data_IF_425515523851
#
_entry.id   IF_425515523851
#
_cell.length_a   1.000
_cell.length_b   1.000
_cell.length_c   1.000
_cell.angle_alpha   90.00
_cell.angle_beta   90.00
_cell.angle_gamma   90.00
#
_symmetry.space_group_name_H-M   'P 1'
#
loop_
_entity.id
_entity.type
_entity.pdbx_description
1 polymer ?
#
# COMPACT_ATOMS: atom_id res chain seq x y z
N UNK A 1 54.86 -21.24 23.87
CA UNK A 1 56.18 -22.41 22.82
C UNK A 1 55.11 -22.46 21.76
N UNK A 2 55.45 -21.85 20.67
CA UNK A 2 56.73 -22.17 19.65
C UNK A 2 56.33 -23.33 19.44
N UNK A 3 56.07 -23.78 18.14
CA UNK A 3 56.14 -23.35 16.50
C UNK A 3 55.25 -24.39 16.14
N UNK A 4 54.82 -24.54 14.70
CA UNK A 4 55.38 -24.89 13.62
C UNK A 4 54.78 -23.85 12.68
N UNK A 5 55.41 -24.05 11.75
CA UNK A 5 55.43 -23.14 10.30
C UNK A 5 55.59 -24.69 8.72
N UNK A 6 54.86 -23.60 7.82
CA UNK A 6 55.42 -24.21 6.55
C UNK A 6 54.17 -25.01 5.78
N UNK A 7 53.76 -25.81 4.78
CA UNK A 7 54.32 -25.07 3.65
C UNK A 7 52.78 -24.95 2.37
N UNK A 8 52.60 -23.86 1.52
CA UNK A 8 51.40 -23.83 0.62
C UNK A 8 52.07 -24.47 -0.79
N UNK A 9 51.20 -25.03 -1.62
CA UNK A 9 51.18 -24.79 -3.14
C UNK A 9 49.94 -24.12 -3.68
N UNK A 10 50.10 -23.43 -4.45
CA UNK A 10 49.55 -22.84 -5.43
C UNK A 10 49.15 -23.75 -6.70
N UNK A 11 47.82 -23.81 -7.04
CA UNK A 11 47.77 -24.20 -8.74
C UNK A 11 46.76 -23.48 -9.21
N UNK A 12 47.08 -22.67 -10.22
CA UNK A 12 46.73 -22.12 -11.24
C UNK A 12 45.78 -22.81 -12.18
N UNK A 13 44.97 -22.85 -12.45
CA UNK A 13 44.16 -23.42 -13.29
C UNK A 13 43.68 -22.18 -14.33
N UNK A 14 44.33 -21.75 -15.50
CA UNK A 14 43.49 -20.99 -16.49
C UNK A 14 42.51 -21.76 -17.68
N UNK A 15 41.64 -21.77 -17.93
CA UNK A 15 40.76 -22.50 -19.11
C UNK A 15 40.42 -21.30 -20.06
N UNK A 16 41.39 -20.92 -20.65
CA UNK A 16 41.38 -19.82 -22.31
C UNK A 16 39.94 -21.09 -23.02
N UNK A 17 39.26 -20.48 -23.43
CA UNK A 17 38.73 -21.02 -24.75
C UNK A 17 37.61 -19.80 -25.24
N UNK A 18 38.34 -19.57 -26.29
CA UNK A 18 37.27 -18.84 -27.52
C UNK A 18 36.71 -20.06 -28.40
N UNK A 19 35.92 -19.37 -28.26
CA UNK A 19 34.91 -20.27 -29.58
C UNK A 19 33.52 -19.73 -30.03
N UNK A 20 33.57 -19.38 -31.31
CA UNK A 20 33.25 -18.31 -32.51
C UNK A 20 32.00 -18.01 -32.39
N UNK A 21 32.05 -16.90 -33.00
CA UNK A 21 30.43 -16.73 -33.06
C UNK A 21 29.25 -16.96 -34.51
N UNK A 22 28.39 -17.56 -34.42
CA UNK A 22 26.91 -17.73 -34.68
C UNK A 22 26.03 -16.78 -34.73
N UNK A 23 25.78 -15.96 -35.30
CA UNK A 23 24.79 -15.29 -36.16
C UNK A 23 23.83 -16.14 -36.41
N UNK A 24 22.24 -16.18 -35.89
CA UNK A 24 21.46 -16.15 -36.91
C UNK A 24 20.07 -16.73 -35.83
N UNK A 25 18.87 -15.69 -35.95
CA UNK A 25 17.87 -15.83 -35.88
C UNK A 25 16.68 -16.17 -34.70
N UNK A 26 15.46 -16.04 -34.45
CA UNK A 26 14.46 -16.12 -33.37
C UNK A 26 14.77 -17.03 -32.55
N UNK A 27 14.28 -17.45 -31.82
CA UNK A 27 13.16 -18.39 -31.09
C UNK A 27 13.14 -18.00 -29.39
N UNK A 28 12.49 -16.87 -28.81
CA UNK A 28 12.26 -16.46 -27.41
C UNK A 28 11.49 -18.34 -26.97
N UNK A 29 12.07 -18.91 -26.55
CA UNK A 29 11.24 -20.27 -26.14
C UNK A 29 11.75 -19.19 -24.35
N UNK A 30 10.24 -19.48 -23.69
CA UNK A 30 10.22 -19.34 -22.31
C UNK A 30 11.13 -19.83 -21.70
N UNK A 31 12.10 -20.06 -20.50
CA UNK A 31 12.51 -20.47 -19.28
C UNK A 31 12.71 -19.98 -18.47
N UNK A 32 11.67 -19.99 -17.77
CA UNK A 32 11.58 -19.44 -16.13
C UNK A 32 12.36 -19.65 -14.98
N UNK A 33 13.69 -19.61 -15.20
CA UNK A 33 14.36 -19.77 -13.73
C UNK A 33 14.29 -18.82 -12.57
N UNK A 34 13.06 -19.04 -11.79
CA UNK A 34 12.92 -17.72 -10.57
C UNK A 34 14.17 -17.28 -10.12
N UNK A 35 14.41 -16.13 -9.94
CA UNK A 35 14.64 -15.07 -9.26
C UNK A 35 13.76 -14.04 -8.72
N UNK A 36 13.35 -14.74 -7.32
CA UNK A 36 12.11 -13.72 -6.73
C UNK A 36 13.30 -12.46 -5.82
N UNK A 37 13.29 -11.55 -7.15
CA UNK A 37 13.84 -10.44 -6.92
C UNK A 37 13.07 -9.81 -5.81
N UNK A 38 12.87 -9.38 -4.79
CA UNK A 38 11.48 -8.67 -4.05
C UNK A 38 11.68 -7.27 -4.73
N UNK A 39 11.05 -7.09 -5.78
CA UNK A 39 10.89 -5.68 -6.46
C UNK A 39 10.44 -4.57 -5.28
N UNK A 40 11.16 -4.25 -4.50
CA UNK A 40 10.35 -2.76 -3.40
C UNK A 40 9.88 -1.94 -3.97
N UNK A 41 8.57 -1.83 -4.57
CA UNK A 41 7.49 -0.98 -5.03
C UNK A 41 8.26 0.25 -4.39
N UNK A 42 8.22 0.97 -4.97
CA UNK A 42 9.04 2.95 -5.48
C UNK A 42 7.90 3.66 -5.18
N UNK A 43 6.63 3.03 -3.85
CA UNK A 43 5.22 3.80 -3.81
C UNK A 43 5.09 3.36 -2.52
N UNK A 44 4.41 4.63 -1.59
CA UNK A 44 3.83 4.76 -0.37
C UNK A 44 3.02 3.37 -0.20
N UNK A 45 2.81 2.41 0.57
CA UNK A 45 1.86 1.44 0.50
C UNK A 45 1.25 2.00 1.89
N UNK A 46 -0.66 1.49 1.36
CA UNK A 46 -1.30 1.58 2.31
C UNK A 46 -1.72 0.55 3.09
N UNK A 47 -1.78 0.41 4.38
CA UNK A 47 -2.51 -0.51 5.26
C UNK A 47 -3.63 -0.04 5.82
N UNK A 48 -5.15 -0.64 5.84
CA UNK A 48 -6.28 -0.43 5.99
C UNK A 48 -6.75 -1.69 7.05
N UNK A 49 -7.68 -1.22 8.09
CA UNK A 49 -8.26 -1.68 9.40
C UNK A 49 -9.37 -1.23 9.35
N UNK A 50 -10.96 -1.91 9.62
CA UNK A 50 -11.64 -1.92 10.65
C UNK A 50 -12.25 -2.23 11.59
N UNK A 51 -12.54 -1.96 12.66
CA UNK A 51 -13.05 -2.04 13.53
C UNK A 51 -14.20 -2.83 13.37
N UNK A 52 -14.17 -4.61 13.54
CA UNK A 52 -14.86 -5.35 11.96
C UNK A 52 -16.36 -5.79 12.35
N UNK A 53 -17.03 -5.59 13.48
CA UNK A 53 -18.47 -5.66 14.13
C UNK A 53 -18.38 -4.09 14.75
N UNK A 54 -19.31 -3.56 14.43
CA UNK A 54 -19.87 -2.42 14.81
C UNK A 54 -21.09 -2.14 15.93
N UNK A 55 -21.35 -2.05 16.35
CA UNK A 55 -22.97 -1.91 16.95
C UNK A 55 -23.25 -0.11 17.15
N UNK A 56 -24.85 -0.02 16.60
CA UNK A 56 -25.15 1.44 16.67
C UNK A 56 -24.89 1.62 18.16
N UNK A 57 -24.22 3.67 17.99
CA UNK A 57 -23.65 3.92 19.01
C UNK A 57 -22.32 3.63 19.21
N UNK A 58 -21.50 2.99 18.75
CA UNK A 58 -20.19 3.02 18.51
C UNK A 58 -19.27 3.34 17.53
N UNK A 59 -18.48 4.02 17.29
CA UNK A 59 -17.66 4.96 16.15
C UNK A 59 -17.19 3.43 15.02
N UNK A 60 -17.76 3.74 14.07
CA UNK A 60 -16.80 2.58 13.02
C UNK A 60 -15.18 2.93 11.92
N UNK A 61 -14.69 2.44 13.49
CA UNK A 61 -13.10 3.36 13.03
C UNK A 61 -12.43 2.51 12.13
N UNK A 62 -12.22 3.36 10.66
CA UNK A 62 -11.11 3.02 9.89
C UNK A 62 -9.49 3.77 10.30
N UNK A 63 -8.99 2.65 10.52
CA UNK A 63 -7.18 2.98 10.89
C UNK A 63 -6.63 2.99 9.43
N UNK A 64 -5.98 4.09 8.88
CA UNK A 64 -5.57 3.87 7.55
C UNK A 64 -3.63 4.27 8.33
N UNK A 65 -3.17 3.16 7.83
CA UNK A 65 -1.33 3.23 7.66
C UNK A 65 -0.73 3.61 6.44
N UNK A 66 0.00 4.54 6.77
CA UNK A 66 1.21 4.70 5.27
C UNK A 66 2.10 4.39 5.71
N UNK A 67 2.95 3.31 5.09
CA UNK A 67 4.06 2.62 5.06
C UNK A 67 5.33 3.27 4.01
N UNK A 68 6.23 3.71 4.72
CA UNK A 68 7.58 3.72 3.18
C UNK A 68 7.92 2.62 3.84
N UNK A 69 7.62 1.91 2.52
CA UNK A 69 9.12 0.58 2.81
C UNK A 69 10.31 1.03 1.73
N UNK A 70 10.44 2.18 1.03
CA UNK A 70 10.87 2.68 -0.11
C UNK A 70 12.24 3.09 1.11
N UNK A 71 13.55 3.22 0.16
CA UNK A 71 15.02 3.42 0.51
C UNK A 71 15.17 5.16 0.99
N UNK A 72 14.68 6.09 0.58
CA UNK A 72 14.00 7.32 0.30
C UNK A 72 12.92 7.99 1.00
N UNK A 73 12.93 9.36 2.08
CA UNK A 73 11.94 9.92 2.13
C UNK A 73 11.06 10.24 0.94
N UNK A 74 9.54 10.16 1.61
CA UNK A 74 8.84 10.00 0.67
C UNK A 74 7.52 11.17 0.72
N UNK A 75 6.78 11.83 0.06
CA UNK A 75 5.81 12.52 0.39
C UNK A 75 4.74 12.47 -0.21
N UNK A 76 3.40 12.43 0.57
CA UNK A 76 2.20 11.94 -0.29
C UNK A 76 1.06 12.97 -0.20
N UNK A 77 0.51 13.54 -0.71
CA UNK A 77 -0.27 14.47 -0.42
C UNK A 77 -1.54 13.97 -0.10
N UNK A 78 -1.85 14.68 1.39
CA UNK A 78 -3.02 14.36 2.16
C UNK A 78 -4.66 14.02 2.01
N UNK A 79 -4.97 14.96 0.50
CA UNK A 79 -6.46 15.31 0.48
C UNK A 79 -6.15 13.79 -0.09
N UNK A 80 -7.60 13.46 0.11
CA UNK A 80 -8.42 11.76 -0.19
C UNK A 80 -8.08 10.76 1.02
N UNK A 81 -7.76 10.96 1.98
CA UNK A 81 -6.75 10.74 3.05
C UNK A 81 -7.87 11.17 4.33
N UNK A 82 -7.58 9.69 5.57
CA UNK A 82 -7.77 10.51 6.64
C UNK A 82 -7.17 11.45 7.64
N UNK A 83 -5.91 12.05 6.76
CA UNK A 83 -5.10 12.72 7.41
C UNK A 83 -5.38 14.23 7.16
N UNK A 84 -6.61 14.21 6.41
CA UNK A 84 -7.80 15.81 6.86
C UNK A 84 -8.94 15.03 7.70
N UNK A 85 -9.78 15.67 8.22
CA UNK A 85 -11.16 15.71 8.16
C UNK A 85 -11.92 14.95 6.72
N UNK A 86 -12.72 14.26 7.28
CA UNK A 86 -13.89 13.86 5.95
C UNK A 86 -14.35 14.48 5.39
N UNK A 87 -13.80 14.91 4.00
CA UNK A 87 -14.12 15.89 3.29
C UNK A 87 -13.82 15.79 1.80
N UNK A 88 -13.73 14.28 2.00
CA UNK A 88 -13.93 13.68 0.14
C UNK A 88 -14.43 12.19 0.23
N UNK A 89 -14.79 11.38 -0.88
CA UNK A 89 -15.36 10.11 -0.65
C UNK A 89 -13.74 9.72 -1.17
N UNK A 90 -13.47 9.25 -0.37
CA UNK A 90 -11.55 7.92 -0.48
C UNK A 90 -12.19 6.55 -0.33
N UNK A 91 -12.75 6.54 0.09
CA UNK A 91 -13.30 4.67 0.13
C UNK A 91 -14.74 4.72 -1.05
N UNK A 92 -14.68 3.18 -1.69
CA UNK A 92 -15.56 2.80 -2.36
C UNK A 92 -15.78 1.59 -1.17
N UNK A 93 -17.37 1.42 -0.93
CA UNK A 93 -17.99 0.67 0.03
C UNK A 93 -18.88 0.12 -0.27
N UNK A 94 -19.32 -1.07 -0.71
CA UNK A 94 -20.33 -2.08 -1.30
C UNK A 94 -20.63 -3.08 0.23
N UNK A 95 -22.23 -2.89 -0.34
CA UNK A 95 -22.53 -4.11 0.55
C UNK A 95 -22.63 -5.44 -0.19
N UNK A 96 -22.71 -7.18 0.36
CA UNK A 96 -23.11 -7.75 -0.10
C UNK A 96 -23.36 -8.10 -1.45
N UNK A 97 -25.01 -7.34 -1.95
CA UNK A 97 -25.83 -6.83 -2.61
C UNK A 97 -24.78 -6.07 -4.36
N UNK A 98 -23.50 -5.74 -3.62
CA UNK A 98 -22.74 -4.41 -4.81
C UNK A 98 -23.25 -3.02 -4.41
N UNK A 99 -24.59 -3.07 -3.75
CA UNK A 99 -24.91 -1.21 -3.91
C UNK A 99 -23.60 -0.68 -2.65
N UNK A 100 -23.40 0.53 -3.34
CA UNK A 100 -22.74 1.57 -3.09
C UNK A 100 -23.20 2.61 -1.59
N UNK A 101 -22.67 2.46 -0.54
CA UNK A 101 -22.95 3.65 0.45
C UNK A 101 -22.83 4.46 -0.20
N UNK A 102 -24.01 5.20 0.37
CA UNK A 102 -23.90 7.10 -0.30
C UNK A 102 -23.06 7.32 0.94
N UNK A 103 -22.03 8.65 0.02
CA UNK A 103 -21.29 9.24 0.80
C UNK A 103 -22.31 10.66 1.32
N UNK A 104 -22.26 10.94 2.48
CA UNK A 104 -23.03 11.95 3.07
C UNK A 104 -21.80 13.24 3.69
N UNK A 105 -20.98 12.91 3.81
CA UNK A 105 -19.92 13.97 4.05
C UNK A 105 -19.99 15.24 3.54
N UNK A 106 -18.57 16.07 4.04
CA UNK A 106 -18.19 17.29 3.53
C UNK A 106 -17.39 17.10 2.20
N UNK A 107 -17.57 18.40 1.38
CA UNK A 107 -17.01 17.70 0.21
C UNK A 107 -16.40 19.05 0.05
N UNK A 108 -15.15 18.88 0.34
CA UNK A 108 -14.24 20.16 -0.14
C UNK A 108 -13.57 20.79 -1.69
N UNK A 109 -13.75 21.65 -1.63
CA UNK A 109 -13.51 22.56 -3.32
C UNK A 109 -12.20 22.54 -2.96
N UNK A 110 -11.23 22.29 -3.89
CA UNK A 110 -10.34 22.44 -3.92
C UNK A 110 -9.37 23.25 -5.04
N UNK A 111 -8.08 24.39 -4.79
CA UNK A 111 -7.17 24.30 -6.00
C UNK A 111 -6.46 23.37 -6.52
N UNK A 112 -6.26 23.81 -7.76
CA UNK A 112 -5.17 22.44 -8.67
C UNK A 112 -4.15 23.07 -9.34
N UNK A 113 -2.86 22.78 -9.19
CA UNK A 113 -2.28 21.83 -8.54
C UNK A 113 -2.60 22.25 -6.68
N UNK A 114 -2.36 21.27 -5.45
CA UNK A 114 -1.92 21.13 -4.40
C UNK A 114 -1.26 21.75 -4.19
N UNK A 115 -1.37 22.77 -3.17
CA UNK A 115 -0.20 23.52 -2.86
C UNK A 115 1.00 22.44 -2.01
N UNK A 116 2.06 23.29 -1.72
CA UNK A 116 2.87 22.41 -0.84
C UNK A 116 2.26 21.97 0.96
N UNK A 117 1.43 22.83 1.18
CA UNK A 117 1.08 22.67 2.63
C UNK A 117 0.33 21.11 2.51
N UNK A 118 -0.14 20.75 1.11
CA UNK A 118 -0.89 19.47 1.31
C UNK A 118 -0.35 18.31 1.34
N UNK A 119 1.43 18.09 1.39
CA UNK A 119 1.90 17.10 1.22
C UNK A 119 2.48 17.40 2.77
N UNK A 120 3.07 15.77 3.13
CA UNK A 120 3.69 15.22 4.65
C UNK A 120 4.53 14.30 4.20
N UNK A 121 5.29 13.93 4.76
CA UNK A 121 7.08 13.45 4.48
C UNK A 121 6.79 12.29 5.13
N UNK A 122 6.99 10.87 4.90
CA UNK A 122 6.97 10.08 5.57
C UNK A 122 9.10 8.99 5.60
N UNK A 123 9.58 9.09 6.25
CA UNK A 123 10.66 8.71 5.93
C UNK A 123 10.89 7.25 5.64
N UNK A 124 12.42 6.57 5.00
CA UNK A 124 12.36 5.14 4.89
C UNK A 124 12.26 4.24 6.28
N UNK A 125 11.02 3.27 5.90
CA UNK A 125 11.32 2.39 7.38
C UNK A 125 10.10 3.05 8.45
N UNK A 126 9.89 4.07 8.18
CA UNK A 126 8.78 4.99 9.28
C UNK A 126 7.42 4.80 8.63
N UNK A 127 6.30 4.96 9.15
CA UNK A 127 4.84 4.97 9.12
C UNK A 127 3.94 5.79 9.74
N UNK A 128 2.80 6.50 8.87
CA UNK A 128 2.29 7.52 9.37
C UNK A 128 0.06 6.67 9.85
N UNK A 129 -0.03 7.35 10.66
CA UNK A 129 -1.29 6.30 11.19
C UNK A 129 -2.32 7.59 11.06
N UNK A 130 -3.36 7.14 10.73
CA UNK A 130 -4.57 7.99 10.27
C UNK A 130 -5.81 7.56 10.92
N UNK A 131 -7.10 8.12 11.62
CA UNK A 131 -8.21 7.21 12.07
C UNK A 131 -9.26 8.39 11.71
N UNK A 132 -10.11 7.90 10.99
CA UNK A 132 -11.27 8.07 10.64
C UNK A 132 -12.75 7.03 11.12
N UNK A 133 -13.73 7.81 11.55
CA UNK A 133 -15.45 7.73 12.07
C UNK A 133 -16.14 7.58 11.18
N UNK A 134 -16.35 6.38 10.18
CA UNK A 134 -16.82 6.37 8.69
C UNK A 134 -18.45 6.52 8.91
N UNK A 135 -19.48 6.23 10.12
CA UNK A 135 -20.34 6.75 10.50
C UNK A 135 -20.82 8.27 10.37
N UNK A 136 -19.89 9.18 10.05
CA UNK A 136 -19.81 10.42 10.14
C UNK A 136 -20.22 11.25 8.82
N UNK A 137 -19.60 10.02 7.54
CA UNK A 137 -19.98 10.47 6.47
C UNK A 137 -20.34 9.57 5.36
N UNK A 138 -20.51 8.28 5.82
CA UNK A 138 -21.57 7.06 4.88
C UNK A 138 -22.50 7.12 5.61
N UNK A 139 -23.75 6.66 4.66
CA UNK A 139 -24.89 6.07 5.19
C UNK A 139 -25.11 4.33 4.66
N UNK A 140 -24.67 3.95 6.18
CA UNK A 140 -24.57 2.31 6.41
C UNK A 140 -25.87 1.81 6.74
N UNK A 141 -26.50 0.90 6.42
CA UNK A 141 -27.73 0.83 6.80
C UNK A 141 -27.12 -0.81 7.92
N UNK A 142 -27.91 -0.29 8.64
CA UNK A 142 -28.04 -1.15 10.60
C UNK A 142 -28.27 -2.97 9.41
N UNK A 143 -27.59 -3.96 10.43
CA UNK A 143 -27.99 -5.69 10.18
C UNK A 143 -26.47 -6.32 8.97
N UNK A 144 -26.10 -4.72 8.09
CA UNK A 144 -25.62 -5.30 6.60
C UNK A 144 -23.86 -5.34 7.17
N UNK A 145 -23.33 -6.52 6.06
CA UNK A 145 -22.08 -6.02 6.12
C UNK A 145 -21.63 -6.08 5.03
N UNK A 146 -20.48 -5.35 4.75
CA UNK A 146 -19.80 -4.71 3.60
C UNK A 146 -18.13 -4.69 3.46
N UNK A 147 -18.09 -4.41 2.50
CA UNK A 147 -16.66 -4.23 1.48
C UNK A 147 -16.26 -2.86 1.23
N UNK A 148 -15.28 -2.50 1.75
CA UNK A 148 -14.29 -0.80 1.49
C UNK A 148 -12.70 -1.28 1.29
N UNK A 149 -12.70 -0.63 -0.07
CA UNK A 149 -11.28 -0.57 -0.65
C UNK A 149 -11.29 0.84 -0.90
N UNK A 150 -9.86 1.13 -0.32
CA UNK A 150 -9.31 2.98 -0.93
C UNK A 150 -9.31 3.63 -1.99
N UNK A 151 -9.71 4.65 -2.90
CA UNK A 151 -10.11 4.96 -4.18
C UNK A 151 -9.66 6.23 -3.92
N UNK A 152 -9.30 6.48 -3.16
CA UNK A 152 -8.28 7.98 -3.18
C UNK A 152 -6.54 8.17 -3.67
N UNK A 153 -6.25 7.15 -4.05
CA UNK A 153 -5.01 6.95 -5.04
C UNK A 153 -4.23 7.94 -6.27
N UNK A 154 -5.37 8.67 -6.68
CA UNK A 154 -4.91 9.42 -7.82
C UNK A 154 -4.77 10.77 -7.05
N UNK A 155 -5.24 10.73 -5.84
CA UNK A 155 -4.89 12.70 -5.58
C UNK A 155 -4.25 12.23 -4.46
N UNK A 156 -3.92 11.18 -3.78
CA UNK A 156 -2.67 11.48 -2.67
C UNK A 156 -1.53 11.05 -3.04
N UNK A 157 -1.20 9.82 -4.33
CA UNK A 157 -0.24 9.47 -4.57
C UNK A 157 0.35 8.17 -3.94
N UNK A 158 -0.71 7.07 -2.68
CA UNK A 158 -1.19 6.15 -2.53
C UNK A 158 -1.41 5.02 -2.96
N UNK A 159 -0.58 3.98 -2.35
CA UNK A 159 -1.05 2.54 -3.42
C UNK A 159 -1.83 1.24 -1.97
N UNK A 160 -2.62 1.10 -2.18
CA UNK A 160 -3.27 0.28 -1.52
C UNK A 160 -4.17 -0.66 -2.44
N UNK A 161 -3.38 -2.02 -1.63
CA UNK A 161 -3.68 -3.37 -2.12
C UNK A 161 -5.65 -4.11 -1.64
N UNK A 162 -5.65 -3.71 -0.39
CA UNK A 162 -6.14 -4.04 0.71
C UNK A 162 -7.74 -4.22 0.64
N UNK A 163 -8.43 -5.10 0.98
CA UNK A 163 -10.09 -5.02 0.84
C UNK A 163 -10.24 -5.47 2.39
N UNK A 164 -11.12 -4.42 2.95
CA UNK A 164 -11.33 -4.81 4.32
C UNK A 164 -13.08 -5.13 4.44
N UNK A 165 -13.36 -5.96 5.39
CA UNK A 165 -15.06 -6.12 5.71
C UNK A 165 -15.02 -6.08 6.88
N UNK A 166 -16.24 -5.68 7.22
CA UNK A 166 -16.86 -5.23 8.14
C UNK A 166 -18.41 -5.35 8.24
N UNK A 167 -19.30 -5.26 9.38
CA UNK A 167 -20.58 -5.72 9.71
C UNK A 167 -21.03 -4.33 10.86
N UNK A 168 -22.08 -3.53 10.52
CA UNK A 168 -22.74 -2.68 10.71
C UNK A 168 -24.20 -3.29 11.65
N UNK A 169 -23.81 -3.46 12.86
CA UNK A 169 -24.92 -3.95 13.54
C UNK A 169 -25.77 -2.95 14.21
N UNK A 170 -27.12 -3.59 14.55
CA UNK A 170 -28.16 -3.59 15.39
C UNK A 170 -27.76 -3.71 16.86
N UNK A 171 -27.98 -2.48 17.77
CA UNK A 171 -28.17 -2.88 19.40
C UNK A 171 -28.66 -4.22 19.57
N UNK A 172 -28.65 -4.97 19.93
CA UNK A 172 -29.62 -6.46 20.80
C UNK A 172 -30.37 -5.98 21.81
#
# INVERSE_FOLDING_TARGET
>A
MKNIRIIIPALLLLFSACGEATRNTATNKNENAGQIVDRKTDSLEVKLKINGNVVNGEPLLLRFVVLNNTDSAKKFCIWHTPFEPLMSSYLSITNEKGEEATYKGAMAKRVMPPPASSYTQVNPGDSLVANADLLKAYDLKKGASYKAVYTGGNMSGLVSKDTVTFTYNEIR
#
